data_IF_462653652968
#
_entry.id   IF_462653652968
#
_cell.length_a   1.000
_cell.length_b   1.000
_cell.length_c   1.000
_cell.angle_alpha   90.00
_cell.angle_beta   90.00
_cell.angle_gamma   90.00
#
_symmetry.space_group_name_H-M   'P 1'
#
loop_
_entity.id
_entity.type
_entity.pdbx_description
1 polymer ?
#
# COMPACT_ATOMS: atom_id res chain seq x y z
N UNK A 1 -25.34 -22.37 -3.47
CA UNK A 1 -24.19 -22.20 -4.33
C UNK A 1 -24.43 -20.81 -4.89
N UNK A 2 -22.99 -20.25 -4.55
CA UNK A 2 -22.30 -18.43 -4.79
C UNK A 2 -22.13 -18.21 -3.32
N UNK A 3 -21.20 -18.70 -3.13
CA UNK A 3 -20.40 -17.70 -1.70
C UNK A 3 -19.64 -16.53 -2.41
N UNK A 4 -19.77 -15.41 -1.95
CA UNK A 4 -18.87 -14.64 -2.40
C UNK A 4 -17.44 -15.04 -2.23
N UNK A 5 -16.95 -15.27 -2.67
CA UNK A 5 -15.42 -15.34 -2.82
C UNK A 5 -14.78 -13.99 -2.37
N UNK A 6 -14.88 -13.18 -1.61
CA UNK A 6 -14.42 -11.90 -1.12
C UNK A 6 -13.12 -12.98 -0.60
N UNK A 7 -12.48 -12.73 -0.85
CA UNK A 7 -10.08 -13.24 -1.12
C UNK A 7 -10.48 -11.74 -0.68
N UNK A 8 -9.26 -11.62 0.89
CA UNK A 8 -9.21 -10.43 1.59
C UNK A 8 -8.73 -9.89 0.28
N UNK A 9 -8.86 -9.04 -0.62
CA UNK A 9 -8.44 -7.76 -1.35
C UNK A 9 -7.30 -7.28 0.01
N UNK A 10 -6.14 -7.91 -0.15
CA UNK A 10 -5.16 -6.95 0.43
C UNK A 10 -5.10 -5.53 0.41
N UNK A 11 -5.51 -4.82 1.32
CA UNK A 11 -5.21 -3.46 1.04
C UNK A 11 -4.09 -3.04 0.86
N UNK A 12 -4.31 -2.96 -0.63
CA UNK A 12 -3.07 -2.42 -1.25
C UNK A 12 -3.34 -1.17 -1.65
N UNK A 13 -2.59 -0.21 -0.68
CA UNK A 13 -2.91 1.69 -0.41
C UNK A 13 -2.33 1.64 -2.37
N UNK A 14 -3.36 2.46 -2.84
CA UNK A 14 -2.93 3.19 -4.15
C UNK A 14 -2.63 4.52 -3.58
N UNK A 15 -1.43 4.67 -4.27
CA UNK A 15 -0.60 6.12 -4.48
C UNK A 15 -1.26 6.39 -5.62
N UNK A 16 -2.00 7.82 -5.49
CA UNK A 16 -1.23 9.18 -6.10
C UNK A 16 -0.20 9.68 -7.01
N UNK A 17 0.10 9.29 -8.32
CA UNK A 17 1.20 9.13 -9.40
C UNK A 17 1.55 10.88 -9.70
N UNK A 18 0.65 11.78 -9.11
CA UNK A 18 0.70 13.40 -9.49
C UNK A 18 1.78 13.68 -8.19
N UNK A 19 1.36 12.84 -7.11
CA UNK A 19 2.25 13.43 -5.73
C UNK A 19 4.21 12.89 -6.35
N UNK A 20 3.88 12.16 -6.72
CA UNK A 20 5.26 10.99 -6.93
C UNK A 20 6.53 11.11 -8.06
N UNK A 21 7.75 11.47 -7.88
CA UNK A 21 8.61 11.62 -8.71
C UNK A 21 8.64 10.61 -9.80
N UNK A 22 9.03 10.73 -10.92
CA UNK A 22 8.62 9.65 -11.98
C UNK A 22 10.04 8.26 -11.44
N UNK A 23 11.12 8.82 -10.59
CA UNK A 23 11.96 7.43 -10.13
C UNK A 23 11.04 6.63 -8.91
N UNK A 24 9.95 7.35 -8.41
CA UNK A 24 9.26 6.55 -7.33
C UNK A 24 8.11 5.79 -8.16
N UNK A 25 7.43 6.23 -9.02
CA UNK A 25 6.43 5.99 -10.26
C UNK A 25 7.10 4.56 -10.82
N UNK A 26 8.62 4.77 -11.49
CA UNK A 26 9.38 3.48 -11.78
C UNK A 26 9.95 2.59 -10.85
N UNK A 27 9.52 2.74 -9.79
CA UNK A 27 10.17 1.77 -8.32
C UNK A 27 11.44 1.86 -8.69
N UNK A 28 12.26 3.28 -8.53
CA UNK A 28 13.55 3.16 -8.04
C UNK A 28 14.07 4.36 -7.37
N UNK A 29 13.72 4.59 -6.51
CA UNK A 29 13.34 5.17 -5.33
C UNK A 29 11.88 4.62 -4.43
N UNK A 30 12.28 4.56 -2.73
CA UNK A 30 11.75 4.77 -1.79
C UNK A 30 10.32 5.74 -2.08
N UNK A 31 8.82 5.17 -2.07
CA UNK A 31 7.42 6.34 -2.33
C UNK A 31 7.26 7.32 -1.25
N UNK A 32 8.30 6.69 0.12
CA UNK A 32 8.05 7.13 1.70
C UNK A 32 9.32 8.85 1.72
N UNK A 33 10.14 8.16 1.08
CA UNK A 33 11.49 8.88 1.59
C UNK A 33 12.16 9.54 0.03
N UNK A 34 11.73 8.79 -0.39
CA UNK A 34 12.65 9.21 -2.09
C UNK A 34 13.91 8.84 -2.39
N UNK A 35 14.78 8.00 -1.02
CA UNK A 35 15.76 7.31 -1.14
C UNK A 35 16.10 5.99 -2.91
N UNK A 36 17.20 6.48 -3.23
CA UNK A 36 17.07 6.00 -4.63
C UNK A 36 17.77 4.26 -4.19
N UNK A 37 17.63 3.30 -5.53
CA UNK A 37 18.64 2.07 -5.01
C UNK A 37 19.97 2.16 -4.88
N UNK A 38 20.64 1.47 -4.38
CA UNK A 38 20.67 -0.30 -4.75
C UNK A 38 20.08 -1.02 -3.25
N UNK A 39 19.17 -0.09 -2.21
CA UNK A 39 18.49 -0.78 -1.15
C UNK A 39 17.70 -1.91 -1.68
N UNK A 40 17.65 -2.85 -0.56
CA UNK A 40 16.22 -4.15 -0.85
C UNK A 40 14.84 -3.27 -0.50
N UNK A 41 14.24 -3.37 -1.40
CA UNK A 41 12.95 -2.92 -2.17
C UNK A 41 12.05 -4.05 -1.51
N UNK A 42 10.70 -3.07 -0.87
CA UNK A 42 9.89 -4.05 -0.17
C UNK A 42 8.48 -3.20 -0.90
N UNK A 43 7.06 -4.13 -1.59
CA UNK A 43 6.10 -3.60 -2.05
C UNK A 43 5.48 -3.10 -1.26
N UNK A 44 5.11 -1.31 -1.27
CA UNK A 44 4.27 -0.83 0.03
C UNK A 44 2.72 -0.62 -0.86
N UNK A 45 2.67 -0.82 -1.98
CA UNK A 45 0.92 -0.57 -2.68
C UNK A 45 1.43 -0.69 -3.83
N UNK A 46 0.57 -0.25 -4.82
CA UNK A 46 0.08 0.23 -6.37
C UNK A 46 -0.40 1.38 -6.43
N UNK A 47 -0.12 1.87 -8.08
CA UNK A 47 -0.93 3.10 -8.87
C UNK A 47 -1.86 2.62 -9.30
N UNK A 48 -3.08 3.60 -9.87
CA UNK A 48 -3.88 3.61 -10.51
C UNK A 48 -3.99 2.93 -11.85
N UNK A 49 -2.62 2.50 -12.48
CA UNK A 49 -2.57 1.76 -13.75
C UNK A 49 -2.43 0.17 -13.34
N UNK A 50 -2.36 0.13 -11.95
CA UNK A 50 -2.00 -1.27 -11.07
C UNK A 50 -0.39 -1.55 -11.04
N UNK A 51 0.51 -0.40 -11.86
CA UNK A 51 1.60 -0.65 -11.53
C UNK A 51 2.38 0.12 -10.16
N UNK A 52 3.14 -1.63 -9.73
CA UNK A 52 3.79 -1.53 -8.28
C UNK A 52 4.75 -0.57 -7.51
N UNK A 53 4.28 0.09 -6.28
CA UNK A 53 5.23 1.04 -5.45
C UNK A 53 5.89 0.22 -4.61
N UNK A 54 7.42 0.65 -4.51
CA UNK A 54 7.87 -0.19 -3.48
C UNK A 54 8.83 1.05 -2.07
N UNK A 55 9.13 0.66 -1.41
CA UNK A 55 9.63 1.55 -0.14
C UNK A 55 11.25 0.68 0.41
N UNK A 56 11.85 1.61 0.98
CA UNK A 56 13.21 0.43 1.48
C UNK A 56 12.80 -0.32 2.61
N UNK A 57 13.87 -0.57 3.22
CA UNK A 57 13.88 -1.53 4.24
C UNK A 57 12.98 -0.86 5.62
N UNK A 58 13.23 0.04 5.89
CA UNK A 58 12.99 1.15 7.44
C UNK A 58 11.37 1.78 6.93
N UNK A 59 11.30 2.43 5.90
CA UNK A 59 9.93 2.96 5.47
C UNK A 59 8.82 1.78 5.41
N UNK A 60 9.32 0.36 5.04
CA UNK A 60 8.31 -0.72 5.07
C UNK A 60 8.14 -1.27 6.08
N UNK A 61 8.90 -1.44 6.88
CA UNK A 61 8.63 -1.81 8.54
C UNK A 61 7.88 -0.46 9.35
N UNK A 62 8.18 0.41 9.23
CA UNK A 62 6.98 1.65 9.56
C UNK A 62 5.69 1.34 8.80
N UNK A 63 5.45 1.25 7.99
CA UNK A 63 3.81 1.13 7.16
C UNK A 63 3.35 -0.23 7.57
N UNK A 64 4.10 -1.48 7.49
CA UNK A 64 3.64 -2.59 8.02
C UNK A 64 3.06 -2.47 9.43
N UNK A 65 3.44 -1.96 10.33
CA UNK A 65 2.89 -2.06 11.51
C UNK A 65 1.91 -0.92 11.97
N UNK A 66 1.72 -0.44 11.07
CA UNK A 66 0.28 0.24 11.21
C UNK A 66 -1.09 -1.20 10.72
N UNK A 67 -1.27 -1.56 11.66
CA UNK A 67 -2.43 -2.47 11.44
C UNK A 67 -3.71 -1.60 11.24
N UNK A 68 -3.80 -2.17 10.01
CA UNK A 68 -5.48 -2.24 9.37
C UNK A 68 -6.24 -2.02 10.16
N UNK A 69 -6.85 -0.74 10.49
CA UNK A 69 -8.05 -0.79 10.97
C UNK A 69 -9.69 -0.82 10.34
N UNK A 70 -9.68 -2.20 10.20
CA UNK A 70 -11.22 -2.83 9.46
C UNK A 70 -11.61 -1.72 9.53
N UNK A 71 -12.43 -0.60 8.42
CA UNK A 71 -13.41 0.33 8.17
C UNK A 71 -14.51 -0.57 8.47
N UNK A 72 -15.01 -0.58 9.60
CA UNK A 72 -16.09 -1.62 9.10
C UNK A 72 -17.11 -1.88 10.47
N UNK A 73 -17.10 -1.12 11.64
CA UNK A 73 -17.58 -1.13 12.88
C UNK A 73 -19.08 -0.53 12.46
N UNK A 74 -19.33 -0.86 11.78
CA UNK A 74 -21.14 -0.20 12.31
C UNK A 74 -21.56 -0.51 13.41
N UNK A 75 -21.75 -0.18 14.07
CA UNK A 75 -22.28 -0.75 15.53
C UNK A 75 -23.74 -0.17 15.32
N UNK A 76 -24.37 -1.17 14.93
CA UNK A 76 -25.98 -0.66 15.57
C UNK A 76 -26.33 -1.59 16.63
N UNK A 77 -26.31 -0.63 17.68
CA UNK A 77 -27.16 -0.94 18.73
C UNK A 77 -28.52 -0.85 18.73
N UNK A 78 -28.97 -1.99 18.94
CA UNK A 78 -30.56 -2.11 18.86
C UNK A 78 -30.28 -2.83 20.50
N UNK A 79 -30.99 -2.38 21.07
CA UNK A 79 -32.43 -2.95 22.50
C UNK A 79 -32.40 -2.01 23.54
#
# INVERSE_FOLDING_TARGET
>A
MCEPDTRPATDTYVYDPSLLSWAQCMGDACVVCHAKWPRPRRRLGELPDGSRVFGCEECAGIIDVEPRVPAGERLFAAH
#
